data_IF_041205359982
#
_entry.id   IF_041205359982
#
_cell.length_a   1.000
_cell.length_b   1.000
_cell.length_c   1.000
_cell.angle_alpha   90.00
_cell.angle_beta   90.00
_cell.angle_gamma   90.00
#
_symmetry.space_group_name_H-M   'P 1'
#
loop_
_entity.id
_entity.type
_entity.pdbx_description
1 polymer ?
#
# COMPACT_ATOMS: atom_id res chain seq x y z
N UNK A 1 -32.47 -4.92 7.70
CA UNK A 1 -31.70 -3.95 7.50
C UNK A 1 -31.35 -3.31 8.46
N UNK A 2 -29.76 -2.95 9.61
CA UNK A 2 -29.58 -2.49 10.32
C UNK A 2 -29.90 -1.01 10.74
N UNK A 3 -29.98 -0.40 11.49
CA UNK A 3 -30.03 1.06 11.80
C UNK A 3 -28.47 1.88 11.37
N UNK A 4 -27.64 0.83 10.79
CA UNK A 4 -26.17 1.80 10.72
C UNK A 4 -26.23 1.81 9.37
N UNK A 5 -26.76 0.23 8.96
CA UNK A 5 -26.44 0.45 7.11
C UNK A 5 -27.59 1.01 6.62
N UNK A 6 -28.83 1.47 6.93
CA UNK A 6 -29.78 2.49 6.76
C UNK A 6 -28.99 3.76 6.49
N UNK A 7 -28.19 4.13 7.53
CA UNK A 7 -27.25 5.47 7.59
C UNK A 7 -26.31 5.28 6.36
N UNK A 8 -25.60 4.22 5.83
CA UNK A 8 -24.70 4.32 5.07
C UNK A 8 -25.70 4.09 4.00
N UNK A 9 -26.53 4.00 3.73
CA UNK A 9 -27.49 3.88 2.79
C UNK A 9 -27.81 5.15 2.10
N UNK A 10 -28.60 5.91 3.28
CA UNK A 10 -28.80 7.19 3.27
C UNK A 10 -27.75 8.17 2.55
N UNK A 11 -26.83 8.01 3.52
CA UNK A 11 -25.17 8.83 3.02
C UNK A 11 -25.31 8.81 1.72
N UNK A 12 -24.84 7.07 1.05
CA UNK A 12 -25.08 7.23 -0.45
C UNK A 12 -25.54 7.90 -1.30
N UNK A 13 -26.93 7.48 -1.07
CA UNK A 13 -28.10 8.11 -1.80
C UNK A 13 -28.25 9.54 -1.70
N UNK A 14 -27.16 10.17 -0.71
CA UNK A 14 -27.18 11.68 -0.70
C UNK A 14 -25.78 12.16 -1.92
N UNK A 15 -24.93 11.32 -1.55
CA UNK A 15 -23.72 11.29 -2.63
C UNK A 15 -23.94 10.97 -3.68
N UNK A 16 -25.02 10.09 -3.97
CA UNK A 16 -25.31 9.86 -5.85
C UNK A 16 -26.21 11.16 -6.54
N UNK A 17 -27.00 11.67 -6.11
CA UNK A 17 -28.03 12.61 -5.79
C UNK A 17 -26.85 14.16 -6.02
N UNK A 18 -25.88 14.26 -5.44
CA UNK A 18 -24.85 15.47 -5.82
C UNK A 18 -23.95 15.20 -7.21
N UNK A 19 -23.87 14.04 -7.57
CA UNK A 19 -23.63 13.62 -8.70
C UNK A 19 -24.26 13.71 -9.96
N UNK A 20 -25.88 14.00 -9.61
CA UNK A 20 -26.80 13.61 -10.46
C UNK A 20 -26.80 15.23 -11.02
N UNK A 21 -26.75 16.26 -9.96
CA UNK A 21 -27.17 17.40 -9.56
C UNK A 21 -25.83 17.82 -10.66
N UNK A 22 -24.56 17.63 -10.49
CA UNK A 22 -23.57 17.74 -10.97
C UNK A 22 -22.95 17.50 -12.04
N UNK A 23 -24.00 16.70 -12.41
CA UNK A 23 -24.06 16.25 -14.52
C UNK A 23 -22.79 15.18 -14.40
N UNK A 24 -22.61 14.47 -13.41
CA UNK A 24 -21.00 13.42 -13.37
C UNK A 24 -22.16 12.20 -13.18
N UNK A 25 -22.51 11.93 -14.61
CA UNK A 25 -23.43 10.72 -14.43
C UNK A 25 -22.56 9.51 -14.05
N UNK A 26 -21.17 9.67 -14.89
CA UNK A 26 -20.41 8.17 -14.18
C UNK A 26 -20.28 7.54 -12.73
N UNK A 27 -19.90 8.62 -12.34
CA UNK A 27 -20.14 9.05 -10.64
C UNK A 27 -21.42 8.28 -9.86
N UNK A 28 -22.28 9.38 -10.56
CA UNK A 28 -23.77 9.02 -10.19
C UNK A 28 -24.30 7.08 -9.79
N UNK A 29 -23.81 6.65 -11.02
CA UNK A 29 -23.75 5.59 -11.59
C UNK A 29 -22.74 4.74 -10.73
N UNK A 30 -21.67 4.99 -10.41
CA UNK A 30 -20.97 3.74 -9.80
C UNK A 30 -21.52 3.70 -8.29
N UNK A 31 -21.84 5.09 -7.51
CA UNK A 31 -22.29 5.03 -6.31
C UNK A 31 -23.66 4.38 -6.54
N UNK A 32 -24.67 4.59 -7.25
CA UNK A 32 -26.10 3.53 -7.34
C UNK A 32 -25.87 1.77 -7.56
N UNK A 33 -24.95 1.37 -7.80
CA UNK A 33 -24.33 -0.01 -7.93
C UNK A 33 -23.23 0.15 -6.02
N UNK A 34 -22.98 0.44 -5.38
CA UNK A 34 -22.51 0.59 -4.14
C UNK A 34 -23.66 0.49 -3.39
N UNK A 35 -25.09 1.53 -3.51
CA UNK A 35 -26.09 1.48 -2.89
C UNK A 35 -26.23 0.38 -3.08
N UNK A 36 -26.95 -0.07 -4.20
CA UNK A 36 -27.29 -1.84 -4.47
C UNK A 36 -26.81 -2.65 -3.70
N UNK A 37 -25.70 -2.54 -3.79
CA UNK A 37 -24.55 -3.78 -3.25
C UNK A 37 -25.13 -3.59 -1.62
N UNK A 38 -24.71 -2.44 -1.01
CA UNK A 38 -24.97 -2.50 0.40
C UNK A 38 -26.08 -2.46 1.01
N UNK A 39 -26.87 -2.26 -0.17
CA UNK A 39 -28.80 -2.58 0.28
C UNK A 39 -28.86 -4.12 0.64
N UNK A 40 -28.29 -5.05 -0.12
CA UNK A 40 -28.76 -6.09 -0.07
C UNK A 40 -27.70 -7.05 0.28
N UNK A 41 -26.84 -6.85 0.42
CA UNK A 41 -25.87 -8.05 1.30
C UNK A 41 -26.13 -7.51 2.86
N UNK A 42 -26.27 -8.83 3.87
CA UNK A 42 -26.96 -8.75 5.46
C UNK A 42 -26.04 -8.11 5.80
N UNK A 43 -24.77 -8.37 5.54
CA UNK A 43 -23.40 -8.08 6.25
C UNK A 43 -23.20 -6.60 5.93
N UNK A 44 -23.37 -5.76 6.38
CA UNK A 44 -22.42 -4.65 6.00
C UNK A 44 -21.20 -4.15 5.54
N UNK A 45 -21.02 -5.17 6.98
CA UNK A 45 -19.02 -4.64 7.49
C UNK A 45 -18.88 -5.48 5.78
N UNK A 46 -19.00 -6.67 5.65
CA UNK A 46 -19.13 -7.58 4.22
C UNK A 46 -18.64 -6.79 3.09
N UNK A 47 -19.70 -5.90 2.37
CA UNK A 47 -20.25 -5.18 1.42
C UNK A 47 -18.92 -3.91 1.63
N UNK A 48 -18.36 -3.53 2.66
CA UNK A 48 -17.58 -2.23 2.45
C UNK A 48 -16.32 -3.16 2.56
N UNK A 49 -15.76 -4.36 3.09
CA UNK A 49 -14.20 -4.36 3.20
C UNK A 49 -14.25 -5.46 1.10
N UNK A 50 -15.37 -5.71 0.62
CA UNK A 50 -15.58 -5.95 -0.70
C UNK A 50 -15.30 -4.50 -1.57
N UNK A 51 -15.89 -3.31 -0.96
CA UNK A 51 -15.81 -2.11 -1.57
C UNK A 51 -14.31 -1.87 -1.39
N UNK A 52 -13.34 -1.81 -0.40
CA UNK A 52 -12.17 -2.22 -0.13
C UNK A 52 -11.33 -2.50 -0.74
N UNK A 53 -11.78 -3.87 -1.52
CA UNK A 53 -10.99 -4.72 -2.87
C UNK A 53 -11.15 -4.17 -4.01
N UNK A 54 -11.98 -2.85 -3.91
CA UNK A 54 -12.13 -2.62 -5.41
C UNK A 54 -11.22 -0.83 -5.50
N UNK A 55 -10.01 -0.96 -6.41
CA UNK A 55 -9.57 -0.34 -6.91
C UNK A 55 -9.63 1.06 -7.02
N UNK A 56 -9.30 2.04 -6.25
CA UNK A 56 -9.79 3.46 -6.01
C UNK A 56 -11.10 3.86 -5.31
N UNK A 57 -11.13 2.97 -4.28
CA UNK A 57 -12.44 2.84 -3.86
C UNK A 57 -11.81 2.36 -2.53
N UNK A 58 -10.81 2.60 -2.07
CA UNK A 58 -10.45 2.13 -0.73
C UNK A 58 -10.62 3.20 -0.30
N UNK A 59 -10.25 4.42 -0.38
CA UNK A 59 -10.20 5.42 0.73
C UNK A 59 -11.97 5.73 1.07
N UNK A 60 -12.56 5.36 0.04
CA UNK A 60 -13.65 5.36 -0.21
C UNK A 60 -14.54 4.58 0.56
N UNK A 61 -14.36 3.43 0.45
CA UNK A 61 -14.78 2.76 1.69
C UNK A 61 -14.23 2.69 2.63
N UNK A 62 -13.02 3.24 3.35
CA UNK A 62 -11.98 2.89 4.54
C UNK A 62 -12.84 4.17 5.23
N UNK A 63 -13.21 4.96 4.51
CA UNK A 63 -14.01 6.33 5.45
C UNK A 63 -15.68 5.83 5.50
N UNK A 64 -15.99 4.74 4.77
CA UNK A 64 -17.36 4.32 5.36
C UNK A 64 -17.27 3.14 6.20
N UNK A 65 -16.28 2.52 6.27
CA UNK A 65 -16.45 1.77 7.66
C UNK A 65 -16.13 2.17 9.34
N UNK A 66 -15.00 3.26 8.70
CA UNK A 66 -14.59 3.82 9.94
C UNK A 66 -16.47 4.93 10.33
N UNK A 67 -17.65 5.22 9.23
CA UNK A 67 -18.37 5.98 9.85
C UNK A 67 -18.97 4.70 10.29
N UNK A 68 -19.62 3.87 10.20
CA UNK A 68 -19.86 2.84 10.33
C UNK A 68 -19.62 2.17 12.02
N UNK A 69 -17.86 2.13 11.87
CA UNK A 69 -17.81 2.08 13.66
C UNK A 69 -18.56 3.08 14.75
N UNK A 70 -17.92 4.68 13.87
CA UNK A 70 -18.81 5.56 14.48
C UNK A 70 -20.36 5.33 15.09
N UNK A 71 -20.94 4.70 14.03
CA UNK A 71 -22.54 5.04 13.92
C UNK A 71 -22.92 4.17 15.01
N UNK A 72 -22.17 3.12 15.31
CA UNK A 72 -22.72 2.06 16.70
C UNK A 72 -22.37 3.04 17.77
N UNK A 73 -22.01 4.21 17.86
CA UNK A 73 -21.52 4.65 19.13
C UNK A 73 -22.31 6.26 19.54
N UNK A 74 -22.26 6.84 18.44
CA UNK A 74 -23.56 7.95 18.15
C UNK A 74 -24.77 8.02 17.17
N UNK A 75 -25.50 8.63 17.38
CA UNK A 75 -26.26 9.16 16.50
C UNK A 75 -25.72 10.77 15.89
N UNK A 76 -25.94 10.62 14.00
CA UNK A 76 -24.95 11.61 13.44
C UNK A 76 -26.18 12.50 13.09
N UNK A 77 -25.86 14.14 13.63
CA UNK A 77 -26.59 15.10 13.23
C UNK A 77 -26.52 15.18 11.74
N UNK A 78 -27.97 15.75 11.18
CA UNK A 78 -28.22 16.14 9.44
C UNK A 78 -26.94 16.86 9.39
N UNK A 79 -26.30 17.67 9.86
CA UNK A 79 -25.12 18.92 9.20
C UNK A 79 -23.85 17.88 9.56
N UNK A 80 -23.76 16.93 10.21
CA UNK A 80 -22.52 16.28 10.07
C UNK A 80 -23.12 14.91 9.03
N UNK A 81 -23.73 14.63 8.35
CA UNK A 81 -24.19 13.92 7.61
C UNK A 81 -24.25 15.13 5.99
N UNK A 82 -23.81 16.01 5.61
CA UNK A 82 -24.27 16.75 4.69
C UNK A 82 -22.41 17.26 4.80
N UNK A 83 -21.67 17.38 5.61
CA UNK A 83 -20.33 17.67 5.53
C UNK A 83 -19.80 15.68 5.42
N UNK A 84 -20.37 15.22 5.73
CA UNK A 84 -19.85 13.79 5.18
C UNK A 84 -20.04 13.15 4.21
N UNK A 85 -21.20 13.41 2.95
CA UNK A 85 -21.53 13.68 1.52
C UNK A 85 -20.85 14.16 1.15
N UNK A 86 -20.16 15.62 1.37
CA UNK A 86 -19.15 16.65 0.67
C UNK A 86 -18.00 16.03 0.54
N UNK A 87 -17.97 15.30 1.59
CA UNK A 87 -16.32 14.58 1.69
C UNK A 87 -16.22 13.13 0.64
N UNK A 88 -17.07 12.55 0.90
CA UNK A 88 -17.09 11.53 0.08
C UNK A 88 -17.92 11.63 -1.03
N UNK A 89 -18.16 13.10 -1.52
CA UNK A 89 -18.03 13.44 -3.26
C UNK A 89 -16.57 13.60 -3.42
N UNK A 90 -15.71 14.06 -2.86
CA UNK A 90 -14.26 14.22 -3.21
C UNK A 90 -13.19 13.23 -3.43
N UNK A 91 -14.03 12.08 -2.83
CA UNK A 91 -12.76 10.45 -2.60
C UNK A 91 -13.48 10.08 -4.09
N UNK A 92 -14.59 10.41 -4.74
CA UNK A 92 -15.08 9.48 -6.06
C UNK A 92 -14.56 9.83 -7.75
N UNK A 93 -14.20 11.07 -7.52
CA UNK A 93 -13.49 12.01 -9.04
C UNK A 93 -12.64 11.39 -9.00
N UNK A 94 -11.71 10.86 -8.86
CA UNK A 94 -10.48 10.06 -8.71
C UNK A 94 -10.94 8.86 -9.78
N UNK A 95 -12.40 7.92 -10.28
CA UNK A 95 -12.42 7.07 -10.76
C UNK A 95 -12.84 7.34 -12.04
N UNK A 96 -13.94 8.28 -12.35
CA UNK A 96 -14.37 8.77 -13.34
C UNK A 96 -13.58 9.44 -14.78
N UNK A 97 -12.23 9.39 -13.78
CA UNK A 97 -10.94 9.74 -14.92
C UNK A 97 -10.22 8.78 -15.93
N UNK A 98 -10.69 7.31 -14.88
CA UNK A 98 -9.63 6.28 -14.98
C UNK A 98 -10.48 5.46 -15.96
N UNK A 99 -12.09 5.42 -15.71
CA UNK A 99 -13.14 4.04 -16.59
C UNK A 99 -13.69 4.34 -17.85
N UNK A 100 -12.71 3.99 -18.68
CA UNK A 100 -12.85 3.70 -20.34
C UNK A 100 -12.15 2.06 -20.12
N UNK A 101 -13.28 1.25 -19.41
CA UNK A 101 -13.26 -0.40 -19.69
C UNK A 101 -14.04 -1.14 -18.77
N UNK A 102 -14.98 -0.96 -18.90
CA UNK A 102 -16.07 -2.45 -18.50
C UNK A 102 -15.47 -3.44 -18.58
N UNK A 103 -14.43 -4.10 -17.71
CA UNK A 103 -14.10 -5.18 -17.61
C UNK A 103 -14.24 -5.60 -16.02
N UNK A 104 -14.45 -6.52 -15.42
CA UNK A 104 -14.41 -7.24 -14.23
C UNK A 104 -13.06 -6.60 -13.71
N UNK A 105 -12.99 -6.50 -12.66
CA UNK A 105 -11.35 -6.05 -12.21
C UNK A 105 -10.36 -7.39 -11.97
N UNK A 106 -9.97 -7.22 -13.25
CA UNK A 106 -8.55 -8.28 -13.13
C UNK A 106 -7.64 -7.65 -12.30
N UNK A 107 -7.35 -8.17 -11.52
CA UNK A 107 -6.37 -7.27 -10.67
C UNK A 107 -5.17 -7.80 -11.38
N UNK A 108 -4.76 -6.88 -12.49
CA UNK A 108 -3.57 -6.51 -13.26
C UNK A 108 -2.38 -6.64 -12.18
N UNK A 109 -1.80 -8.28 -12.80
CA UNK A 109 -0.24 -8.02 -11.49
C UNK A 109 1.02 -7.45 -11.49
N UNK A 110 0.58 -6.06 -12.90
CA UNK A 110 1.84 -4.85 -12.83
C UNK A 110 1.03 -3.96 -11.87
N UNK A 111 -0.17 -3.90 -11.62
CA UNK A 111 -0.39 -3.10 -10.79
C UNK A 111 -0.28 -3.34 -8.69
N UNK A 112 -0.43 -5.00 -9.04
CA UNK A 112 -0.25 -5.61 -7.44
C UNK A 112 1.47 -4.91 -7.13
N UNK A 113 2.36 -5.55 -8.48
CA UNK A 113 3.82 -4.56 -8.33
C UNK A 113 3.72 -3.85 -8.18
N UNK A 114 3.51 -2.70 -8.76
CA UNK A 114 3.58 -1.49 -7.88
C UNK A 114 3.60 -1.05 -6.79
N UNK A 115 2.08 -1.61 -6.32
CA UNK A 115 1.47 -1.05 -4.71
C UNK A 115 2.59 -1.76 -3.68
N UNK A 116 3.44 -2.59 -4.37
CA UNK A 116 3.94 -4.05 -3.21
C UNK A 116 5.68 -2.62 -3.45
N UNK A 117 5.81 -2.60 -4.77
CA UNK A 117 7.23 -1.37 -4.67
C UNK A 117 7.04 -0.73 -3.85
N UNK A 118 5.84 0.08 -3.99
CA UNK A 118 5.39 1.70 -3.55
C UNK A 118 5.77 1.29 -1.81
N UNK A 119 5.06 0.03 -1.42
CA UNK A 119 4.89 -0.34 -0.03
C UNK A 119 6.36 -0.43 0.67
N UNK A 120 7.37 -1.20 -0.48
CA UNK A 120 8.47 -1.91 0.41
C UNK A 120 9.14 -0.37 0.45
N UNK A 121 9.09 0.49 -0.58
CA UNK A 121 9.91 1.95 -0.23
C UNK A 121 9.82 2.63 0.28
N UNK A 122 8.22 2.72 0.87
CA UNK A 122 7.68 3.60 1.75
C UNK A 122 8.47 3.35 3.30
N UNK A 123 8.32 1.93 3.69
CA UNK A 123 9.38 1.38 5.06
C UNK A 123 10.54 1.60 5.08
N UNK A 124 11.11 1.34 4.10
CA UNK A 124 12.50 1.51 3.85
C UNK A 124 12.71 2.99 4.29
N UNK A 125 11.83 3.82 3.66
CA UNK A 125 12.01 5.75 3.86
C UNK A 125 11.45 5.81 5.79
N UNK A 126 10.65 4.88 6.37
CA UNK A 126 10.25 5.44 7.59
C UNK A 126 11.29 4.32 8.46
N UNK A 127 11.70 3.71 8.22
CA UNK A 127 13.04 3.05 8.55
C UNK A 127 14.08 3.91 8.38
N UNK A 128 15.00 4.40 7.69
CA UNK A 128 15.67 5.82 7.70
C UNK A 128 15.38 6.99 8.74
N UNK A 129 14.25 7.02 8.47
CA UNK A 129 13.59 8.63 9.67
C UNK A 129 13.79 8.10 10.80
N UNK A 130 13.49 6.66 11.46
CA UNK A 130 13.54 6.08 12.86
C UNK A 130 15.18 5.88 13.30
N UNK A 131 15.55 5.34 12.26
CA UNK A 131 17.18 4.91 12.49
C UNK A 131 18.04 6.58 13.03
N UNK A 132 17.76 7.79 12.59
CA UNK A 132 18.19 8.92 12.52
C UNK A 132 17.25 9.72 13.22
N UNK A 133 18.23 10.28 14.99
CA UNK A 133 17.93 11.73 14.65
C UNK A 133 18.29 12.81 14.99
N UNK A 134 18.20 13.15 14.43
CA UNK A 134 19.05 14.49 13.54
C UNK A 134 19.77 13.47 12.66
N UNK A 135 21.30 14.22 12.59
CA UNK A 135 22.79 13.90 11.85
C UNK A 135 23.26 12.24 12.81
N UNK A 136 22.55 12.18 13.65
CA UNK A 136 23.20 10.76 14.37
C UNK A 136 22.30 9.69 14.26
N UNK A 137 22.88 8.74 13.81
CA UNK A 137 22.48 7.50 13.53
C UNK A 137 22.36 6.79 14.75
N UNK A 138 21.63 5.65 15.49
CA UNK A 138 21.01 5.23 16.79
C UNK A 138 21.28 3.64 16.10
N UNK A 139 20.45 3.09 15.68
CA UNK A 139 20.06 1.81 15.55
C UNK A 139 18.78 1.20 14.79
N UNK A 140 18.62 0.31 13.73
CA UNK A 140 17.93 -0.52 13.35
C UNK A 140 16.93 -0.98 14.51
N UNK A 141 15.42 -0.43 14.08
CA UNK A 141 14.51 -1.00 15.39
C UNK A 141 14.07 -2.60 14.51
N UNK A 142 14.22 -3.81 15.66
CA UNK A 142 13.85 -5.18 14.83
C UNK A 142 12.24 -5.00 14.53
N UNK A 143 11.52 -4.51 14.94
CA UNK A 143 10.35 -4.57 14.65
C UNK A 143 10.07 -3.88 12.90
N UNK A 144 10.86 -2.84 12.59
CA UNK A 144 11.22 -2.28 11.56
C UNK A 144 11.38 -3.06 10.69
N UNK A 145 12.31 -3.73 11.12
CA UNK A 145 13.22 -4.83 10.07
C UNK A 145 12.48 -6.40 10.07
N UNK A 146 11.73 -6.39 10.92
CA UNK A 146 10.28 -7.61 10.53
C UNK A 146 9.38 -7.42 9.73
N UNK A 147 9.09 -6.21 9.29
CA UNK A 147 8.14 -5.51 8.75
C UNK A 147 8.72 -4.89 7.18
N UNK A 148 10.00 -4.63 7.25
CA UNK A 148 10.85 -4.74 6.33
C UNK A 148 10.99 -6.25 5.38
N UNK A 149 11.07 -7.22 5.63
CA UNK A 149 10.57 -8.74 5.57
C UNK A 149 9.72 -9.12 5.08
N UNK A 150 8.52 -8.47 5.56
CA UNK A 150 7.10 -8.92 4.99
C UNK A 150 6.95 -8.58 4.05
N UNK A 151 7.16 -6.80 3.85
CA UNK A 151 7.23 -6.30 2.78
C UNK A 151 8.24 -6.81 1.51
N UNK A 152 9.11 -7.41 1.65
CA UNK A 152 9.67 -7.96 1.03
C UNK A 152 9.51 -8.56 0.19
N UNK A 153 8.87 -9.77 1.37
CA UNK A 153 8.16 -10.46 0.74
C UNK A 153 6.92 -10.68 -0.13
N UNK A 154 6.01 -10.01 0.16
CA UNK A 154 5.07 -9.30 -0.62
C UNK A 154 5.46 -8.66 -1.96
N UNK A 155 6.65 -7.87 -1.97
CA UNK A 155 7.21 -7.56 -3.45
C UNK A 155 7.76 -8.89 -4.37
N UNK A 156 7.81 -9.58 -3.50
CA UNK A 156 8.67 -10.88 -4.50
C UNK A 156 7.37 -11.86 -4.83
N UNK A 157 6.12 -11.99 -4.39
CA UNK A 157 5.15 -12.41 -4.61
C UNK A 157 4.64 -11.94 -5.94
N UNK A 158 4.13 -10.12 -5.92
CA UNK A 158 4.15 -9.55 -7.51
C UNK A 158 4.84 -9.64 -8.14
N UNK A 159 6.63 -9.83 -8.04
CA UNK A 159 7.30 -9.61 -9.05
C UNK A 159 7.25 -11.03 -9.63
N UNK A 160 6.84 -12.42 -8.91
CA UNK A 160 7.00 -13.27 -9.53
C UNK A 160 5.52 -13.85 -10.40
N UNK A 161 4.64 -12.92 -10.23
CA UNK A 161 3.33 -13.14 -10.99
C UNK A 161 3.23 -11.63 -12.36
N UNK A 162 4.20 -11.07 -12.28
CA UNK A 162 4.67 -9.82 -13.45
C UNK A 162 5.62 -10.49 -14.30
N UNK A 163 6.48 -11.80 -13.87
CA UNK A 163 7.77 -11.99 -14.72
C UNK A 163 8.95 -11.56 -14.26
N UNK A 164 8.73 -10.75 -13.22
CA UNK A 164 10.27 -9.68 -12.90
C UNK A 164 11.18 -10.38 -12.32
N UNK A 165 12.27 -11.50 -12.76
CA UNK A 165 13.06 -12.47 -12.50
C UNK A 165 13.96 -12.00 -11.47
N UNK A 166 14.81 -10.55 -12.58
CA UNK A 166 15.71 -9.88 -11.69
C UNK A 166 14.88 -9.18 -10.27
N UNK A 167 13.81 -8.60 -10.20
CA UNK A 167 13.35 -8.55 -8.89
C UNK A 167 12.92 -9.52 -7.97
N UNK A 168 12.89 -10.59 -8.34
CA UNK A 168 12.43 -11.86 -7.89
C UNK A 168 14.06 -12.19 -7.46
N UNK A 169 14.80 -12.26 -7.94
CA UNK A 169 16.29 -12.73 -7.59
C UNK A 169 17.13 -11.21 -6.36
N UNK A 170 16.48 -10.44 -6.27
CA UNK A 170 16.72 -9.41 -5.84
C UNK A 170 15.94 -8.95 -4.17
N UNK A 171 14.91 -9.36 -4.41
CA UNK A 171 14.56 -9.71 -3.32
C UNK A 171 14.32 -11.17 -2.35
N UNK A 172 14.94 -11.85 -3.38
CA UNK A 172 15.45 -13.67 -2.48
C UNK A 172 16.68 -12.94 -1.90
N UNK A 173 17.69 -11.97 -2.35
CA UNK A 173 18.43 -11.93 -1.90
C UNK A 173 18.96 -10.50 -0.15
N UNK A 174 17.79 -9.42 -0.68
CA UNK A 174 17.57 -8.70 0.36
C UNK A 174 17.11 -9.51 1.58
N UNK A 175 16.13 -10.59 1.58
CA UNK A 175 15.77 -11.03 2.48
C UNK A 175 16.68 -11.81 3.08
N UNK A 176 17.60 -12.46 2.24
CA UNK A 176 18.96 -13.29 3.03
C UNK A 176 19.79 -12.57 3.91
N UNK A 177 20.24 -11.02 3.22
CA UNK A 177 20.86 -9.71 3.86
C UNK A 177 19.76 -9.22 5.34
N UNK A 178 18.51 -9.12 5.35
CA UNK A 178 17.82 -8.33 6.27
C UNK A 178 18.23 -9.76 7.43
N UNK A 179 17.64 -10.82 6.95
CA UNK A 179 17.88 -12.07 8.27
C UNK A 179 18.79 -11.99 8.73
N UNK A 180 20.24 -12.21 7.94
CA UNK A 180 21.62 -11.97 8.50
C UNK A 180 21.94 -11.19 9.61
N UNK A 181 21.25 -9.98 9.17
CA UNK A 181 21.59 -8.64 10.21
C UNK A 181 21.17 -8.95 11.29
N UNK A 182 19.56 -9.36 11.36
CA UNK A 182 18.82 -10.09 12.71
C UNK A 182 19.24 -10.60 13.40
N UNK A 183 19.70 -12.02 12.65
CA UNK A 183 20.66 -13.48 13.63
C UNK A 183 21.88 -13.15 14.00
N UNK A 184 22.65 -12.05 13.31
CA UNK A 184 24.02 -11.70 14.11
C UNK A 184 24.04 -10.47 14.86
N UNK A 185 22.98 -10.05 15.16
CA UNK A 185 22.53 -8.93 16.29
C UNK A 185 23.59 -7.20 15.41
N UNK A 186 23.75 -7.00 13.75
CA UNK A 186 24.31 -5.87 13.55
C UNK A 186 23.33 -5.19 13.34
N UNK A 187 22.28 -4.55 13.98
CA UNK A 187 21.63 -3.67 13.14
C UNK A 187 22.08 -2.16 13.77
N UNK A 188 22.95 -2.11 14.32
CA UNK A 188 23.43 -0.90 15.09
C UNK A 188 24.55 -0.79 14.22
N UNK A 189 24.63 -1.63 13.22
CA UNK A 189 26.04 -0.80 12.12
C UNK A 189 25.09 0.11 11.12
N UNK A 190 25.97 1.71 11.13
CA UNK A 190 25.13 1.94 10.41
C UNK A 190 25.59 1.88 8.14
N UNK A 191 26.49 0.99 8.31
CA UNK A 191 26.67 0.42 6.82
C UNK A 191 25.28 -0.51 6.39
N UNK A 192 24.76 -1.17 7.21
CA UNK A 192 23.10 -1.64 7.28
C UNK A 192 22.22 -1.15 6.68
N UNK A 193 22.47 0.42 7.06
CA UNK A 193 20.80 1.24 6.73
C UNK A 193 21.51 1.60 5.36
N UNK A 194 22.75 1.80 5.35
CA UNK A 194 23.27 2.90 3.69
C UNK A 194 23.21 1.81 2.71
N UNK A 195 23.33 0.22 3.16
CA UNK A 195 23.25 -0.71 2.58
C UNK A 195 21.38 -1.25 1.43
N UNK A 196 20.59 -1.03 2.48
CA UNK A 196 18.99 -1.04 2.45
C UNK A 196 18.80 -0.05 1.56
N UNK A 197 19.42 1.35 1.93
CA UNK A 197 18.58 2.33 0.99
C UNK A 197 19.42 2.36 -0.30
N UNK A 198 20.65 1.71 -0.63
CA UNK A 198 21.25 1.91 -1.51
C UNK A 198 20.46 0.67 -2.59
N UNK A 199 20.21 -0.48 -1.86
CA UNK A 199 19.40 -1.57 -2.23
C UNK A 199 17.91 -0.76 -2.86
N UNK A 200 17.32 0.12 -1.92
CA UNK A 200 16.32 0.66 -2.44
C UNK A 200 16.59 1.54 -3.44
N UNK A 201 17.11 1.91 -3.54
CA UNK A 201 17.20 3.19 -4.77
C UNK A 201 17.89 2.46 -5.99
N UNK A 202 18.67 1.86 -6.05
CA UNK A 202 19.10 0.86 -7.12
C UNK A 202 17.55 0.12 -7.81
N UNK A 203 16.72 -0.53 -6.86
CA UNK A 203 15.87 -0.80 -7.62
C UNK A 203 14.71 0.03 -7.99
N UNK A 204 14.27 1.02 -7.22
CA UNK A 204 13.89 2.08 -7.52
C UNK A 204 14.01 2.72 -9.39
N UNK A 205 15.49 2.78 -9.61
CA UNK A 205 15.96 2.75 -10.31
C UNK A 205 15.59 2.13 -11.92
N UNK A 206 15.82 0.96 -11.54
CA UNK A 206 15.78 -0.47 -12.50
C UNK A 206 14.51 -0.32 -12.88
N UNK A 207 13.69 -0.44 -12.33
CA UNK A 207 11.81 -0.27 -12.38
C UNK A 207 11.88 0.77 -13.16
N UNK A 208 11.99 2.33 -12.86
CA UNK A 208 12.28 3.24 -13.74
C UNK A 208 12.68 3.28 -15.00
N UNK A 209 13.85 2.60 -15.45
CA UNK A 209 14.10 2.54 -16.51
C UNK A 209 13.77 1.79 -17.44
N UNK A 210 12.83 0.81 -16.98
CA UNK A 210 11.96 0.32 -17.90
C UNK A 210 12.74 -0.57 -19.21
N UNK A 211 13.50 -1.87 -18.76
CA UNK A 211 14.39 -2.56 -19.33
C UNK A 211 15.41 -1.91 -20.27
N UNK A 212 16.10 -0.61 -19.74
CA UNK A 212 17.28 -0.18 -20.41
C UNK A 212 18.75 -0.81 -19.55
N UNK A 213 20.01 -1.07 -20.18
CA UNK A 213 20.44 -2.10 -19.90
C UNK A 213 21.40 -1.23 -18.90
N UNK A 214 20.57 -0.94 -17.72
CA UNK A 214 21.57 -0.92 -16.32
C UNK A 214 21.29 -1.36 -15.15
N UNK A 215 20.89 -2.64 -15.75
CA UNK A 215 20.52 -3.91 -15.14
C UNK A 215 21.81 -4.93 -14.48
N UNK A 216 23.14 -4.07 -14.35
CA UNK A 216 24.45 -4.22 -14.18
C UNK A 216 24.71 -3.61 -12.79
N UNK A 217 23.77 -2.72 -12.70
CA UNK A 217 23.85 -1.40 -11.01
C UNK A 217 22.97 -2.41 -10.01
N UNK A 218 22.31 -3.21 -10.69
CA UNK A 218 21.49 -4.08 -9.92
C UNK A 218 21.78 -5.28 -9.48
N UNK A 219 22.69 -5.74 -10.49
CA UNK A 219 23.09 -6.75 -9.95
C UNK A 219 24.85 -6.89 -9.56
N UNK A 220 25.36 -6.00 -8.95
CA UNK A 220 26.24 -5.35 -8.38
C UNK A 220 25.77 -5.33 -7.02
N UNK A 221 24.58 -4.44 -6.72
CA UNK A 221 24.15 -4.62 -5.41
C UNK A 221 23.72 -5.45 -4.76
N UNK A 222 23.22 -6.81 -6.14
CA UNK A 222 23.09 -8.59 -5.75
C UNK A 222 23.76 -8.83 -4.96
N UNK A 223 25.08 -8.77 -5.61
CA UNK A 223 26.68 -9.70 -5.36
C UNK A 223 27.09 -9.01 -3.91
N UNK A 224 26.97 -7.81 -3.67
CA UNK A 224 27.03 -7.17 -2.57
C UNK A 224 26.92 -7.52 -1.66
N UNK A 225 24.96 -7.44 -1.53
CA UNK A 225 24.06 -7.92 -0.60
C UNK A 225 24.02 -9.68 0.40
N UNK A 226 24.62 -10.61 -0.88
CA UNK A 226 24.75 -11.67 -1.19
C UNK A 226 25.45 -12.14 -0.18
N UNK A 227 26.93 -11.68 -0.21
CA UNK A 227 28.18 -11.73 0.97
C UNK A 227 28.10 -10.85 1.76
N UNK A 228 27.57 -10.51 2.88
CA UNK A 228 27.57 -9.57 3.94
C UNK A 228 28.53 -9.23 4.37
N UNK A 229 29.05 -10.56 5.16
CA UNK A 229 30.58 -10.64 5.75
C UNK A 229 31.61 -9.82 5.08
N UNK A 230 31.60 -10.06 3.66
CA UNK A 230 32.60 -9.00 3.16
C UNK A 230 32.62 -7.51 2.82
N UNK A 231 31.72 -7.05 3.54
CA UNK A 231 31.17 -5.98 3.47
C UNK A 231 31.36 -5.14 4.94
N UNK A 232 30.42 -6.06 5.59
CA UNK A 232 30.23 -5.81 7.42
C UNK A 232 31.64 -6.04 8.14
N UNK A 233 32.39 -6.85 7.39
CA UNK A 233 33.53 -7.47 8.16
C UNK A 233 33.62 -8.40 9.49
N UNK A 234 34.30 -9.31 9.79
CA UNK A 234 34.25 -9.38 11.16
C UNK A 234 33.96 -8.78 12.51
N UNK A 235 32.80 -8.25 12.71
CA UNK A 235 32.50 -7.69 13.79
C UNK A 235 32.80 -8.91 14.87
N UNK A 236 34.07 -8.65 15.12
CA UNK A 236 34.42 -9.39 16.47
C UNK A 236 33.27 -8.81 17.76
N UNK A 237 32.26 -10.23 18.25
CA UNK A 237 31.22 -9.58 19.26
C UNK A 237 32.17 -9.92 20.38
N UNK A 238 32.94 -9.13 21.43
CA UNK A 238 33.06 -9.00 22.52
C UNK A 238 32.04 -8.99 23.60
#
# INVERSE_FOLDING_TARGET
>A
MSTEQALIVRLLRSVERLFQDRHQDLAAETVGEIVIRVSREPDISKALEDLYSVKGLDRFSMKLMWLLDRSGSRCISDSELDHETEVLTQLIPAIGRRSRSTEVPTIRPFDTFLDALHAFGTNIEELVKRAHEGEKFHRLETNMLDRLLDETAALQTAAKMTSKDEVVHFTDVFLLFVNYVLENRIYDDPRVLTMIMNANLTLQTFVEAQDAKDGDSLEQTIELMRNPESFLGHIHTN
#
